data_IF_221291092102
#
_entry.id   IF_221291092102
#
_cell.length_a   1.000
_cell.length_b   1.000
_cell.length_c   1.000
_cell.angle_alpha   90.00
_cell.angle_beta   90.00
_cell.angle_gamma   90.00
#
_symmetry.space_group_name_H-M   'P 1'
#
loop_
_entity.id
_entity.type
_entity.pdbx_description
1 polymer ?
#
# COMPACT_ATOMS: atom_id res chain seq x y z
N UNK A 1 27.91 31.39 -14.07
CA UNK A 1 28.17 31.76 -12.68
C UNK A 1 26.95 30.78 -12.20
N UNK A 2 27.43 30.49 -11.00
CA UNK A 2 26.48 29.30 -9.95
C UNK A 2 25.65 30.46 -8.52
N UNK A 3 24.15 30.56 -9.46
CA UNK A 3 23.08 31.30 -8.41
C UNK A 3 22.73 30.23 -7.15
N UNK A 4 22.83 30.28 -6.02
CA UNK A 4 22.47 29.80 -4.85
C UNK A 4 20.74 29.98 -4.51
N UNK A 5 20.15 29.44 -4.13
CA UNK A 5 18.79 29.57 -3.64
C UNK A 5 18.76 29.34 -2.64
N UNK A 6 18.03 30.17 -1.31
CA UNK A 6 18.06 29.30 0.28
C UNK A 6 16.52 28.80 0.30
N UNK A 7 16.46 28.31 1.02
CA UNK A 7 14.67 27.76 1.46
C UNK A 7 13.88 29.31 1.92
N UNK A 8 14.74 30.26 2.50
CA UNK A 8 13.77 31.58 2.61
C UNK A 8 13.63 32.21 0.96
N UNK A 9 14.66 31.83 0.30
CA UNK A 9 14.49 32.62 -1.20
C UNK A 9 13.33 32.10 -1.83
N UNK A 10 13.47 30.51 -1.67
CA UNK A 10 12.25 29.32 -2.41
C UNK A 10 10.87 30.11 -1.52
N UNK A 11 10.61 30.14 -0.52
CA UNK A 11 9.24 30.62 0.24
C UNK A 11 9.18 32.07 -0.35
N UNK A 12 10.09 33.18 -0.33
CA UNK A 12 9.77 34.58 -0.95
C UNK A 12 9.25 34.21 -2.39
N UNK A 13 10.17 33.68 -3.02
CA UNK A 13 9.75 33.62 -5.08
C UNK A 13 8.32 32.89 -4.67
N UNK A 14 8.28 31.83 -4.24
CA UNK A 14 6.66 30.98 -4.66
C UNK A 14 5.66 32.26 -4.03
N UNK A 15 5.83 32.75 -3.02
CA UNK A 15 4.91 33.55 -2.80
C UNK A 15 4.73 34.96 -3.51
N UNK A 16 5.64 35.24 -4.22
CA UNK A 16 5.90 36.69 -5.23
C UNK A 16 5.17 36.33 -6.37
N UNK A 17 5.18 34.87 -6.92
CA UNK A 17 5.09 34.17 -8.08
C UNK A 17 3.59 33.79 -8.31
N UNK A 18 2.97 33.58 -6.49
CA UNK A 18 1.78 32.79 -6.42
C UNK A 18 1.75 30.86 -6.82
N UNK A 19 2.90 30.46 -7.01
CA UNK A 19 3.33 29.59 -7.35
C UNK A 19 3.74 28.44 -5.73
N UNK A 20 3.33 26.93 -6.14
CA UNK A 20 3.60 26.20 -4.61
C UNK A 20 5.33 25.90 -5.04
N UNK A 21 5.64 25.89 -3.60
CA UNK A 21 6.84 25.92 -3.65
C UNK A 21 7.64 24.57 -3.88
N UNK A 22 6.93 23.81 -4.50
CA UNK A 22 6.91 22.35 -5.00
C UNK A 22 7.11 22.88 -6.77
N UNK A 23 5.92 23.35 -7.19
CA UNK A 23 6.28 23.38 -8.98
C UNK A 23 7.11 24.82 -9.11
N UNK A 24 7.50 25.94 -8.06
CA UNK A 24 8.88 26.52 -8.21
C UNK A 24 10.04 25.51 -8.39
N UNK A 25 10.28 24.47 -6.99
CA UNK A 25 11.68 23.99 -7.06
C UNK A 25 11.28 23.11 -8.38
N UNK A 26 10.75 22.45 -8.97
CA UNK A 26 10.75 21.30 -9.91
C UNK A 26 10.69 22.77 -11.22
N UNK A 27 10.26 23.57 -11.57
CA UNK A 27 10.82 24.00 -12.65
C UNK A 27 12.30 24.80 -12.45
N UNK A 28 13.01 24.88 -11.26
CA UNK A 28 14.25 25.21 -11.21
C UNK A 28 15.16 23.95 -11.59
N UNK A 29 14.61 22.58 -11.02
CA UNK A 29 15.37 21.56 -11.63
C UNK A 29 15.28 21.42 -13.00
N UNK A 30 14.10 21.26 -13.70
CA UNK A 30 13.79 21.38 -15.31
C UNK A 30 14.91 22.21 -15.85
N UNK A 31 14.78 23.83 -15.24
CA UNK A 31 15.72 24.64 -15.74
C UNK A 31 17.49 24.36 -15.52
N UNK A 32 17.96 23.44 -14.84
CA UNK A 32 18.87 23.14 -14.53
C UNK A 32 19.28 21.57 -15.40
N UNK A 33 18.55 20.85 -15.64
CA UNK A 33 18.73 19.98 -16.88
C UNK A 33 19.41 20.80 -18.00
N UNK A 34 18.21 21.59 -18.03
CA UNK A 34 18.88 21.98 -19.92
C UNK A 34 19.80 23.43 -19.95
N UNK A 35 20.42 23.68 -18.68
CA UNK A 35 21.41 25.10 -18.20
C UNK A 35 22.84 24.32 -17.53
N UNK A 36 23.10 23.24 -17.96
CA UNK A 36 24.22 22.81 -16.98
C UNK A 36 24.22 22.97 -15.51
N UNK A 37 23.63 22.89 -14.66
CA UNK A 37 23.32 22.87 -13.15
C UNK A 37 23.82 24.50 -12.23
N UNK A 38 23.10 25.54 -13.20
CA UNK A 38 23.61 26.98 -13.02
C UNK A 38 22.92 27.49 -11.67
N UNK A 39 21.60 26.83 -11.16
CA UNK A 39 21.02 27.18 -9.82
C UNK A 39 21.23 26.18 -8.71
N UNK A 40 21.92 26.22 -7.65
CA UNK A 40 21.90 25.21 -6.43
C UNK A 40 20.90 25.27 -5.38
N UNK A 41 20.33 24.45 -4.80
CA UNK A 41 19.14 24.53 -3.96
C UNK A 41 19.76 23.98 -2.90
N UNK A 42 19.49 24.81 -1.42
CA UNK A 42 19.77 24.37 -0.54
C UNK A 42 18.61 23.89 0.54
N UNK A 43 17.89 23.85 0.02
CA UNK A 43 16.60 23.62 0.83
C UNK A 43 16.22 21.58 0.79
N UNK A 44 15.95 21.20 2.06
CA UNK A 44 15.89 20.13 2.94
C UNK A 44 14.46 19.72 2.83
N UNK A 45 13.84 19.05 2.14
CA UNK A 45 12.79 18.06 2.47
C UNK A 45 13.18 17.18 3.27
N UNK A 46 11.84 16.71 4.01
CA UNK A 46 12.18 15.13 4.96
C UNK A 46 12.58 14.21 3.87
N UNK A 47 13.63 13.67 3.61
CA UNK A 47 13.99 13.51 2.45
C UNK A 47 13.47 12.02 2.12
N UNK A 48 12.46 11.34 2.58
CA UNK A 48 11.84 9.86 2.72
C UNK A 48 10.68 10.03 1.87
N UNK A 49 10.20 10.95 2.18
CA UNK A 49 8.54 10.34 2.05
C UNK A 49 8.15 11.12 0.49
N UNK A 50 8.56 12.11 0.09
CA UNK A 50 8.25 12.52 -1.48
C UNK A 50 8.98 11.64 -2.33
N UNK A 51 10.23 10.85 -1.76
CA UNK A 51 10.62 9.98 -2.79
C UNK A 51 9.71 8.42 -3.19
N UNK A 52 9.39 8.05 -1.83
CA UNK A 52 8.13 7.26 -2.13
C UNK A 52 6.76 7.69 -2.99
N UNK A 53 6.49 8.58 -2.99
CA UNK A 53 5.39 9.21 -3.10
C UNK A 53 5.81 8.95 -5.28
N UNK A 54 7.10 9.29 -5.43
CA UNK A 54 7.74 9.38 -6.49
C UNK A 54 7.79 7.90 -6.98
N UNK A 55 8.51 7.26 -6.07
CA UNK A 55 8.27 6.09 -6.99
C UNK A 55 7.02 5.08 -6.97
N UNK A 56 5.86 5.44 -6.00
CA UNK A 56 4.92 4.86 -5.86
C UNK A 56 4.12 4.94 -7.11
N UNK A 57 3.99 6.55 -7.18
CA UNK A 57 3.19 6.76 -8.82
C UNK A 57 4.16 6.49 -10.10
N UNK A 58 5.14 6.26 -10.42
CA UNK A 58 6.14 6.08 -11.54
C UNK A 58 5.89 4.29 -11.42
N UNK A 59 5.56 3.35 -10.92
CA UNK A 59 5.26 2.50 -11.12
C UNK A 59 3.85 2.20 -11.63
N UNK A 60 3.35 3.00 -11.49
CA UNK A 60 1.38 3.16 -11.70
C UNK A 60 0.57 2.25 -10.71
N UNK A 61 1.09 2.30 -9.30
CA UNK A 61 0.81 1.88 -7.98
C UNK A 61 -0.32 3.01 -8.12
N UNK A 62 -1.97 2.58 -7.96
CA UNK A 62 -3.19 3.20 -7.73
C UNK A 62 -3.73 3.41 -6.47
N UNK A 63 -3.78 1.72 -5.96
CA UNK A 63 -4.47 1.75 -4.49
C UNK A 63 -3.60 0.14 -4.16
N UNK A 64 -3.47 0.22 -2.62
CA UNK A 64 -3.29 -0.76 -1.57
C UNK A 64 -4.48 -1.27 -1.21
N UNK A 65 -4.45 -2.76 -1.13
CA UNK A 65 -5.93 -3.62 -0.83
C UNK A 65 -5.56 -4.78 0.60
N UNK A 66 -6.45 -4.45 1.30
CA UNK A 66 -6.62 -5.70 2.82
C UNK A 66 -7.97 -6.66 2.36
N UNK A 67 -7.80 -7.87 2.51
CA UNK A 67 -8.51 -8.62 2.32
C UNK A 67 -9.10 -9.11 3.69
N UNK A 68 -10.87 -9.05 4.23
CA UNK A 68 -11.35 -10.04 5.11
C UNK A 68 -12.64 -9.99 5.16
N UNK A 69 -12.99 -10.86 6.01
CA UNK A 69 -14.22 -11.35 6.04
C UNK A 69 -15.48 -10.18 6.04
N UNK A 70 -16.76 -10.58 5.13
CA UNK A 70 -18.19 -9.75 4.93
C UNK A 70 -18.70 -9.17 6.30
N UNK A 71 -18.29 -10.15 7.27
CA UNK A 71 -19.02 -9.82 8.47
C UNK A 71 -18.34 -8.46 9.34
N UNK A 72 -17.23 -8.32 8.67
CA UNK A 72 -16.82 -7.15 9.57
C UNK A 72 -16.48 -5.70 8.93
N UNK A 73 -17.14 -6.26 7.24
CA UNK A 73 -17.79 -4.67 6.79
C UNK A 73 -18.38 -3.78 6.34
N UNK A 74 -19.64 -3.98 7.51
CA UNK A 74 -20.56 -3.11 7.79
C UNK A 74 -20.02 -2.11 8.97
N UNK A 75 -18.85 -2.41 10.20
CA UNK A 75 -18.21 -2.22 11.02
C UNK A 75 -16.97 -0.93 10.66
N UNK A 76 -16.24 -2.19 9.32
CA UNK A 76 -14.68 -1.04 8.28
C UNK A 76 -15.74 0.11 7.76
N UNK A 77 -16.59 -0.36 7.33
CA UNK A 77 -17.58 0.98 6.66
C UNK A 77 -17.63 2.59 7.58
N UNK A 78 -18.24 2.15 8.36
CA UNK A 78 -18.60 2.82 9.97
C UNK A 78 -17.58 3.61 10.59
N UNK A 79 -16.55 2.86 10.97
CA UNK A 79 -14.88 2.89 11.75
C UNK A 79 -14.05 2.83 11.07
N UNK A 80 -13.84 2.94 9.92
CA UNK A 80 -12.27 2.11 8.88
C UNK A 80 -12.05 0.67 8.97
N UNK A 81 -10.47 0.88 8.69
CA UNK A 81 -9.93 -0.56 9.44
C UNK A 81 -8.96 0.05 10.49
N UNK A 82 -9.11 -0.76 11.67
CA UNK A 82 -8.58 -0.33 12.95
C UNK A 82 -7.92 -1.90 13.27
N UNK A 83 -6.67 -1.38 13.86
CA UNK A 83 -5.51 -2.66 13.92
C UNK A 83 -6.12 -3.75 14.98
N UNK A 84 -5.94 -4.85 15.36
CA UNK A 84 -6.64 -5.64 15.88
C UNK A 84 -6.38 -5.10 17.45
N UNK A 85 -4.74 -5.31 18.18
CA UNK A 85 -4.86 -4.53 19.71
C UNK A 85 -5.59 -3.39 20.06
N UNK A 86 -5.51 -2.42 18.95
CA UNK A 86 -6.95 -1.32 19.43
C UNK A 86 -8.86 -1.82 19.61
N UNK A 87 -8.66 -2.74 18.81
CA UNK A 87 -10.10 -3.41 18.64
C UNK A 87 -10.01 -4.56 19.94
N UNK A 88 -9.42 -4.66 20.72
CA UNK A 88 -8.68 -5.88 21.57
C UNK A 88 -9.35 -5.03 22.77
N UNK A 89 -8.35 -3.41 22.51
CA UNK A 89 -8.74 -2.76 24.02
C UNK A 89 -9.95 -2.06 23.73
N UNK A 90 -10.38 -1.91 22.48
CA UNK A 90 -12.10 -1.14 23.16
C UNK A 90 -12.90 -2.36 23.33
N UNK A 91 -12.92 -3.66 23.11
CA UNK A 91 -13.71 -4.59 23.57
C UNK A 91 -14.78 -4.83 22.18
N UNK A 92 -14.33 -4.15 20.35
CA UNK A 92 -15.17 -4.35 19.96
C UNK A 92 -15.39 -5.76 19.00
N UNK A 93 -16.14 -6.07 18.91
CA UNK A 93 -16.63 -7.39 18.20
C UNK A 93 -15.98 -7.24 16.98
N UNK A 94 -14.86 -7.99 16.71
CA UNK A 94 -14.25 -8.16 15.31
C UNK A 94 -13.82 -9.97 15.19
N UNK A 95 -13.73 -10.13 13.86
CA UNK A 95 -13.64 -11.46 13.76
C UNK A 95 -12.10 -11.21 13.26
N UNK A 96 -11.27 -11.45 13.42
CA UNK A 96 -9.96 -11.77 13.17
C UNK A 96 -9.30 -13.03 11.97
N UNK A 97 -8.66 -12.86 11.11
CA UNK A 97 -8.29 -14.35 9.93
C UNK A 97 -7.46 -14.42 10.57
N UNK A 98 -6.63 -14.43 11.79
CA UNK A 98 -5.41 -15.35 11.97
C UNK A 98 -5.66 -14.90 13.51
N UNK A 99 -6.18 -16.03 14.08
CA UNK A 99 -6.05 -16.17 15.98
C UNK A 99 -4.28 -16.24 16.36
N UNK A 100 -4.08 -16.08 15.69
CA UNK A 100 -2.06 -16.26 15.98
C UNK A 100 -1.08 -15.29 15.95
N UNK A 101 -1.71 -15.21 14.94
CA UNK A 101 -0.97 -13.08 14.61
C UNK A 101 1.25 -13.66 14.75
N UNK A 102 1.54 -15.07 14.27
CA UNK A 102 3.19 -14.78 14.65
C UNK A 102 4.05 -14.00 14.09
N UNK A 103 3.97 -12.53 13.86
CA UNK A 103 4.76 -11.53 13.86
C UNK A 103 4.63 -10.57 14.63
N UNK A 104 3.99 -11.21 15.47
CA UNK A 104 3.74 -10.07 16.56
C UNK A 104 3.18 -8.75 16.64
N UNK A 105 3.01 -8.47 15.75
CA UNK A 105 2.72 -6.97 15.26
C UNK A 105 1.09 -6.84 15.62
N UNK A 106 0.71 -6.82 16.37
CA UNK A 106 -0.96 -6.93 16.20
C UNK A 106 -1.42 -5.51 16.21
N UNK A 107 -0.54 -4.49 16.53
CA UNK A 107 -0.72 -2.98 16.09
C UNK A 107 -0.63 -2.62 14.35
N UNK A 108 -0.78 -3.34 13.57
CA UNK A 108 -0.42 -3.25 12.39
C UNK A 108 -1.60 -3.65 11.61
N UNK A 109 -1.82 -3.16 10.48
CA UNK A 109 -2.97 -3.56 9.59
C UNK A 109 -1.84 -4.53 8.06
N UNK A 110 -2.22 -5.81 7.79
CA UNK A 110 -1.82 -6.07 6.72
C UNK A 110 -2.33 -6.07 5.34
N UNK A 111 -1.70 -5.15 4.26
CA UNK A 111 -2.00 -4.89 3.37
C UNK A 111 -0.99 -5.30 1.70
N UNK A 112 -1.77 -5.46 0.82
CA UNK A 112 -1.18 -6.37 -0.11
C UNK A 112 -1.17 -4.96 -1.66
N UNK A 113 -0.39 -4.80 -2.67
CA UNK A 113 0.09 -4.40 -3.62
C UNK A 113 -0.36 -5.37 -5.07
N UNK A 114 -1.12 -4.82 -5.42
CA UNK A 114 -1.57 -4.87 -6.88
C UNK A 114 -2.81 -5.98 -6.60
N UNK A 115 -2.41 -6.95 -6.46
CA UNK A 115 -2.89 -8.41 -5.92
C UNK A 115 -3.06 -9.23 -5.05
N UNK A 116 -3.94 -9.40 -4.08
CA UNK A 116 -3.92 -9.91 -2.51
C UNK A 116 -2.77 -11.18 -2.67
N UNK A 117 -2.31 -11.00 -1.26
CA UNK A 117 -1.96 -12.61 -0.47
C UNK A 117 -2.42 -13.87 -0.97
N UNK A 118 -2.16 -13.74 -2.31
CA UNK A 118 -3.35 -15.22 -2.86
C UNK A 118 -3.28 -16.80 -2.20
N UNK A 119 -1.93 -16.35 -1.17
CA UNK A 119 -1.77 -18.10 -1.05
C UNK A 119 -1.93 -17.78 0.52
N UNK A 120 -1.92 -16.98 1.28
CA UNK A 120 -2.37 -16.92 2.40
C UNK A 120 -4.30 -17.30 2.40
N UNK A 121 -4.91 -16.26 1.27
CA UNK A 121 -5.85 -15.44 1.52
C UNK A 121 -6.60 -16.77 0.68
N UNK A 122 -6.12 -18.08 0.12
CA UNK A 122 -6.44 -19.64 -0.42
C UNK A 122 -6.67 -20.19 0.95
N UNK A 123 -5.46 -20.69 1.43
CA UNK A 123 -5.64 -20.85 2.89
C UNK A 123 -6.81 -20.36 3.55
N UNK A 124 -7.13 -19.39 4.12
CA UNK A 124 -7.80 -18.90 5.04
C UNK A 124 -9.31 -19.24 4.22
N UNK A 125 -9.84 -19.10 3.53
CA UNK A 125 -10.84 -19.10 2.58
C UNK A 125 -11.24 -21.02 2.60
N UNK A 126 -10.10 -21.69 2.43
CA UNK A 126 -10.55 -23.37 2.70
C UNK A 126 -10.34 -23.70 3.54
N UNK A 127 -10.08 -22.69 4.75
CA UNK A 127 -9.52 -23.23 6.55
C UNK A 127 -11.00 -22.91 7.01
N UNK A 128 -12.00 -21.66 6.31
CA UNK A 128 -13.12 -21.07 6.74
C UNK A 128 -14.18 -21.30 5.59
N UNK A 129 -14.79 -23.05 5.79
CA UNK A 129 -15.61 -23.53 4.43
C UNK A 129 -17.11 -22.38 5.03
N UNK A 130 -17.64 -21.43 3.68
CA UNK A 130 -18.77 -21.13 4.28
C UNK A 130 -18.66 -19.79 4.93
N UNK A 131 -17.58 -18.93 4.65
CA UNK A 131 -17.41 -17.92 4.80
C UNK A 131 -17.42 -17.04 3.93
N UNK A 132 -18.17 -15.90 3.99
CA UNK A 132 -17.44 -14.65 2.66
C UNK A 132 -16.52 -14.30 2.82
N UNK A 133 -15.89 -13.23 1.40
CA UNK A 133 -14.73 -12.75 2.08
C UNK A 133 -14.86 -11.51 1.11
N UNK A 134 -14.43 -10.10 0.94
CA UNK A 134 -14.20 -9.07 0.23
C UNK A 134 -12.65 -8.40 0.24
N UNK A 135 -12.29 -7.94 -0.59
CA UNK A 135 -11.08 -7.14 -0.49
C UNK A 135 -11.41 -5.71 -1.20
N UNK A 136 -10.81 -4.59 0.04
CA UNK A 136 -11.14 -3.55 0.44
C UNK A 136 -9.90 -2.87 -0.15
N UNK A 137 -10.04 -1.66 -1.28
CA UNK A 137 -9.00 -0.81 -1.85
C UNK A 137 -8.95 0.44 -1.16
N UNK A 138 -7.57 0.83 -0.91
CA UNK A 138 -7.61 1.99 -0.18
C UNK A 138 -6.24 2.74 -0.79
N UNK A 139 -7.06 4.23 -0.77
CA UNK A 139 -5.81 4.65 -1.11
C UNK A 139 -4.26 4.53 -0.95
N UNK A 140 -3.38 4.58 -2.16
CA UNK A 140 -2.10 4.85 -2.01
C UNK A 140 -1.27 5.30 -1.09
N UNK A 141 -1.88 6.66 -0.83
CA UNK A 141 -0.97 7.85 -0.11
C UNK A 141 -1.21 7.27 1.30
N UNK A 142 -1.85 6.58 1.62
CA UNK A 142 -1.47 6.07 3.05
C UNK A 142 -0.08 5.40 3.23
N UNK A 143 0.86 4.93 2.42
CA UNK A 143 2.33 5.03 1.86
C UNK A 143 3.02 5.47 2.58
N UNK A 144 2.95 6.83 2.44
CA UNK A 144 3.64 7.88 2.91
C UNK A 144 2.87 8.95 4.18
N UNK A 145 2.03 8.53 3.84
CA UNK A 145 1.09 9.60 5.03
C UNK A 145 1.04 8.86 6.49
N UNK A 146 1.17 7.53 6.63
CA UNK A 146 0.87 6.76 8.02
C UNK A 146 2.17 5.68 7.64
N UNK A 147 3.17 5.28 8.99
CA UNK A 147 4.05 4.43 9.52
C UNK A 147 3.94 3.42 8.75
N UNK A 148 4.31 2.89 7.72
CA UNK A 148 4.56 1.79 7.12
C UNK A 148 6.03 1.10 7.34
N UNK A 149 5.68 -0.46 7.11
CA UNK A 149 7.00 -0.98 7.01
C UNK A 149 6.46 -2.08 5.81
N UNK A 150 7.59 -2.39 4.87
CA UNK A 150 7.58 -2.74 3.84
C UNK A 150 8.22 -4.87 3.92
N UNK A 151 7.47 -5.27 3.75
CA UNK A 151 7.83 -7.28 3.86
C UNK A 151 7.95 -7.73 2.57
N UNK A 152 9.58 -7.81 2.16
CA UNK A 152 9.37 -8.68 0.53
C UNK A 152 8.99 -9.91 0.47
N UNK A 153 7.76 -10.30 1.43
CA UNK A 153 7.08 -11.69 1.83
C UNK A 153 6.30 -11.66 2.78
N UNK A 154 5.77 -12.98 3.06
CA UNK A 154 4.67 -12.52 4.20
C UNK A 154 5.40 -11.71 5.85
N UNK A 155 4.84 -11.35 6.50
CA UNK A 155 5.39 -10.72 7.40
C UNK A 155 6.14 -11.40 8.52
N UNK A 156 4.83 -12.52 8.84
CA UNK A 156 5.36 -13.81 9.41
C UNK A 156 6.33 -14.96 9.02
N UNK A 157 7.16 -14.60 7.83
CA UNK A 157 8.34 -15.78 7.73
C UNK A 157 9.72 -15.40 9.03
N UNK A 158 9.70 -16.69 8.95
CA UNK A 158 11.33 -16.57 9.20
C UNK A 158 12.49 -15.20 8.91
N UNK A 159 12.50 -15.25 7.45
CA UNK A 159 13.46 -14.05 7.17
C UNK A 159 12.85 -13.18 6.75
N UNK A 160 11.41 -12.42 7.24
CA UNK A 160 11.22 -11.45 7.63
C UNK A 160 11.37 -10.94 9.31
N UNK A 161 10.99 -12.11 9.80
CA UNK A 161 11.12 -11.50 11.08
C UNK A 161 12.17 -11.08 11.75
N UNK A 162 13.29 -12.01 11.40
CA UNK A 162 14.84 -12.06 11.73
C UNK A 162 15.03 -10.24 11.41
N UNK A 163 14.37 -9.37 10.26
CA UNK A 163 14.54 -8.18 10.51
C UNK A 163 13.93 -6.93 11.40
N UNK A 164 14.97 -6.42 11.70
CA UNK A 164 14.70 -5.25 12.73
C UNK A 164 13.00 -4.50 11.76
N UNK A 165 12.06 -3.98 12.60
CA UNK A 165 10.48 -3.78 12.08
C UNK A 165 11.61 -2.37 11.41
N UNK A 166 12.43 -1.60 12.41
CA UNK A 166 13.01 -0.03 11.42
C UNK A 166 13.35 -0.37 10.32
N UNK A 167 14.33 -1.69 10.20
CA UNK A 167 14.78 -1.93 9.01
C UNK A 167 13.75 -2.14 7.62
N UNK A 168 13.28 -2.02 7.91
CA UNK A 168 11.50 -2.88 7.46
C UNK A 168 10.82 -0.99 6.90
N UNK A 169 11.62 0.08 7.13
CA UNK A 169 10.87 1.30 6.58
C UNK A 169 11.29 2.16 5.48
N UNK A 170 11.16 2.97 4.96
CA UNK A 170 11.09 4.29 4.14
C UNK A 170 11.68 3.67 2.54
N UNK A 171 12.04 4.64 1.85
CA UNK A 171 11.95 4.46 0.30
C UNK A 171 12.66 3.23 0.27
N UNK A 172 14.04 2.80 0.78
CA UNK A 172 14.59 1.60 0.38
C UNK A 172 14.13 0.14 0.64
N UNK A 173 13.19 -0.14 1.78
CA UNK A 173 12.28 -1.30 2.38
C UNK A 173 11.38 -1.38 0.87
N UNK A 174 10.65 -0.52 0.77
CA UNK A 174 9.80 -0.06 -0.41
C UNK A 174 10.60 -0.70 -1.54
N UNK A 175 11.30 -0.05 -2.36
CA UNK A 175 12.48 -0.90 -3.72
C UNK A 175 12.28 -2.10 -3.48
N UNK A 176 12.96 -2.64 -2.24
CA UNK A 176 13.13 -4.22 -2.56
C UNK A 176 12.14 -4.91 -2.47
N UNK A 177 10.65 -4.50 -2.06
CA UNK A 177 10.00 -5.25 -2.99
C UNK A 177 9.71 -6.05 -4.09
N UNK A 178 10.35 -5.12 -5.20
CA UNK A 178 10.01 -5.21 -6.33
C UNK A 178 11.69 -5.63 -7.13
N UNK A 179 12.45 -6.30 -6.10
CA UNK A 179 13.82 -6.36 -6.57
C UNK A 179 13.52 -8.10 -7.24
N UNK A 180 14.29 -8.64 -8.00
CA UNK A 180 14.45 -9.83 -8.51
C UNK A 180 14.70 -10.93 -7.37
N UNK A 181 14.09 -11.59 -7.27
CA UNK A 181 14.69 -13.02 -6.35
C UNK A 181 15.54 -14.19 -6.92
N UNK A 182 16.45 -14.39 -6.03
CA UNK A 182 17.56 -15.38 -6.16
C UNK A 182 17.00 -16.89 -6.40
N UNK A 183 17.18 -17.21 -7.59
CA UNK A 183 16.59 -18.79 -7.90
C UNK A 183 14.91 -19.00 -8.21
N UNK A 184 14.72 -17.14 -9.01
CA UNK A 184 13.45 -17.07 -9.48
C UNK A 184 13.73 -17.14 -10.96
N UNK A 185 13.21 -17.17 -12.02
CA UNK A 185 12.67 -16.63 -12.98
C UNK A 185 12.31 -14.85 -12.83
N UNK A 186 13.66 -14.25 -13.89
CA UNK A 186 12.93 -12.55 -13.93
C UNK A 186 11.37 -12.33 -13.84
N UNK A 187 11.48 -11.31 -13.14
CA UNK A 187 10.06 -10.49 -13.46
C UNK A 187 9.44 -10.30 -14.63
N UNK A 188 10.36 -10.00 -15.66
CA UNK A 188 9.58 -10.17 -17.29
C UNK A 188 9.63 -11.55 -17.94
N UNK A 189 10.12 -12.38 -17.36
CA UNK A 189 9.71 -13.58 -17.55
C UNK A 189 8.42 -14.19 -17.13
N UNK A 190 8.40 -13.90 -16.09
CA UNK A 190 7.08 -13.87 -15.37
C UNK A 190 6.03 -13.02 -15.25
N UNK A 191 6.21 -12.56 -16.22
CA UNK A 191 5.26 -11.24 -16.65
C UNK A 191 4.08 -10.37 -15.68
N UNK A 192 5.25 -9.81 -14.18
CA UNK A 192 4.99 -9.68 -13.37
C UNK A 192 4.77 -8.11 -13.70
N UNK A 193 3.43 -7.48 -13.65
CA UNK A 193 3.41 -6.13 -13.77
C UNK A 193 4.01 -5.35 -12.91
N UNK A 194 4.40 -3.65 -13.55
CA UNK A 194 5.38 -3.16 -12.45
C UNK A 194 5.00 -2.28 -11.78
N UNK A 195 3.88 -2.38 -10.96
CA UNK A 195 2.92 -2.20 -10.11
C UNK A 195 2.84 -3.32 -8.71
N UNK A 196 3.37 -4.44 -9.43
CA UNK A 196 3.24 -5.92 -8.28
C UNK A 196 4.26 -5.96 -8.23
N UNK A 197 4.67 -6.10 -6.35
CA UNK A 197 5.51 -7.21 -6.02
C UNK A 197 6.09 -8.09 -6.35
N UNK A 198 7.15 -8.35 -6.45
CA UNK A 198 8.05 -9.32 -7.23
C UNK A 198 7.32 -10.72 -6.50
N UNK A 199 7.34 -11.11 -5.14
CA UNK A 199 7.02 -12.06 -4.30
C UNK A 199 5.27 -12.06 -4.19
N UNK A 200 4.64 -12.79 -4.70
CA UNK A 200 3.03 -12.20 -4.42
C UNK A 200 2.81 -12.61 -2.62
N UNK A 201 3.52 -13.03 -1.77
CA UNK A 201 3.17 -13.17 -0.53
C UNK A 201 3.52 -11.47 0.48
N UNK A 202 4.25 -10.47 -0.29
CA UNK A 202 5.12 -9.35 -0.28
C UNK A 202 3.69 -8.74 0.56
N UNK A 203 4.06 -8.05 1.22
CA UNK A 203 2.98 -7.38 2.41
C UNK A 203 3.62 -6.00 3.02
N UNK A 204 2.56 -5.09 3.32
CA UNK A 204 2.74 -3.81 3.78
C UNK A 204 2.08 -3.87 5.39
N UNK A 205 3.05 -3.35 6.18
CA UNK A 205 2.24 -3.48 7.58
C UNK A 205 2.00 -2.09 8.20
N UNK A 206 0.81 -1.31 7.88
CA UNK A 206 0.55 -0.30 8.88
C UNK A 206 0.32 0.32 9.75
N UNK A 207 0.72 0.86 10.62
CA UNK A 207 0.91 0.46 12.15
C UNK A 207 0.00 2.30 12.59
N UNK A 208 -1.37 1.96 11.95
CA UNK A 208 -2.46 3.08 12.42
C UNK A 208 -3.55 2.45 11.94
N UNK A 209 -4.72 2.83 12.43
CA UNK A 209 -6.38 2.91 11.79
C UNK A 209 -6.05 3.56 10.66
N UNK A 210 -6.46 2.47 9.23
CA UNK A 210 -7.09 3.73 8.06
C UNK A 210 -8.39 3.79 7.91
N UNK A 211 -8.38 5.32 8.35
CA UNK A 211 -9.96 6.35 8.12
C UNK A 211 -10.81 5.58 7.06
N UNK A 212 -12.11 5.89 7.18
CA UNK A 212 -12.81 5.81 6.35
C UNK A 212 -12.83 6.36 4.79
N UNK A 213 -12.68 7.74 5.33
CA UNK A 213 -12.25 8.22 3.97
C UNK A 213 -10.91 7.79 3.28
N UNK A 214 -10.02 6.93 3.29
CA UNK A 214 -9.25 6.24 2.85
C UNK A 214 -9.70 4.99 2.37
N UNK A 215 -10.81 4.60 2.15
CA UNK A 215 -11.40 3.45 1.69
C UNK A 215 -12.02 3.68 0.31
N UNK A 216 -11.71 3.59 -0.93
CA UNK A 216 -11.26 3.47 -2.37
C UNK A 216 -12.95 2.51 -2.89
N UNK A 217 -13.29 1.50 -2.72
CA UNK A 217 -14.39 0.80 -2.64
C UNK A 217 -14.09 -0.58 -2.03
N UNK A 218 -15.20 -1.88 -2.57
CA UNK A 218 -14.79 -2.90 -2.16
C UNK A 218 -15.34 -3.89 -3.34
N UNK A 219 -14.02 -4.83 -3.35
CA UNK A 219 -14.51 -5.65 -4.53
C UNK A 219 -15.12 -7.46 -3.79
N UNK A 220 -15.97 -8.27 -4.27
CA UNK A 220 -16.69 -9.14 -4.02
C UNK A 220 -15.91 -10.40 -5.35
N UNK A 221 -16.27 -11.15 -4.54
CA UNK A 221 -16.37 -12.68 -5.22
C UNK A 221 -17.26 -12.91 -6.54
N UNK A 222 -18.66 -12.72 -5.85
CA UNK A 222 -19.96 -12.67 -6.17
C UNK A 222 -20.18 -11.18 -6.83
N UNK A 223 -20.87 -11.09 -8.40
CA UNK A 223 -21.73 -9.88 -8.87
C UNK A 223 -23.21 -9.73 -7.67
N UNK A 224 -23.99 -10.56 -7.25
CA UNK A 224 -24.96 -10.36 -6.62
C UNK A 224 -24.72 -9.56 -5.42
N UNK A 225 -23.14 -10.11 -4.61
CA UNK A 225 -22.64 -9.67 -3.30
C UNK A 225 -23.02 -7.98 -3.87
N UNK A 226 -21.61 -7.95 -4.80
CA UNK A 226 -21.49 -6.35 -5.54
C UNK A 226 -23.05 -5.73 -5.63
N UNK A 227 -23.95 -6.58 -6.36
CA UNK A 227 -25.22 -5.38 -6.29
C UNK A 227 -25.84 -5.52 -4.88
N UNK A 228 -26.16 -6.07 -4.22
CA UNK A 228 -26.60 -6.16 -2.85
C UNK A 228 -26.19 -4.92 -2.06
N UNK A 229 -24.72 -4.74 -1.98
CA UNK A 229 -24.18 -3.65 -0.99
C UNK A 229 -24.55 -2.34 -1.79
N UNK A 230 -24.10 -2.47 -3.05
CA UNK A 230 -24.36 -1.18 -4.11
C UNK A 230 -26.22 -0.31 -3.50
N UNK A 231 -27.00 -1.50 -3.64
CA UNK A 231 -28.59 -1.14 -3.28
C UNK A 231 -28.20 -1.00 -1.87
N UNK A 232 -27.63 -1.76 -0.54
CA UNK A 232 -27.70 -1.13 0.63
C UNK A 232 -27.58 -0.58 1.48
N UNK A 233 -26.11 0.35 0.66
CA UNK A 233 -25.69 1.75 0.90
C UNK A 233 -25.77 3.28 0.02
N UNK A 234 -26.59 2.34 -1.00
CA UNK A 234 -26.95 3.36 -2.09
C UNK A 234 -25.59 4.50 -2.59
N UNK A 235 -24.54 3.71 -3.14
CA UNK A 235 -23.22 3.98 -3.43
C UNK A 235 -23.04 3.14 -4.77
N UNK A 236 -22.96 3.90 -5.46
CA UNK A 236 -22.59 3.57 -7.26
C UNK A 236 -21.32 4.00 -7.40
N UNK A 237 -20.74 2.78 -7.78
CA UNK A 237 -18.99 2.89 -8.19
C UNK A 237 -18.64 2.71 -6.98
N UNK A 238 -18.57 2.27 -5.61
CA UNK A 238 -18.07 2.05 -4.64
C UNK A 238 -17.92 0.14 -4.19
N UNK A 239 -18.85 -0.37 -4.61
CA UNK A 239 -18.52 -2.25 -4.87
C UNK A 239 -18.98 -2.42 -5.99
N UNK A 240 -17.99 -3.63 -6.00
CA UNK A 240 -17.40 -4.15 -7.44
C UNK A 240 -17.24 -5.77 -7.82
N UNK A 241 -17.57 -5.89 -8.53
CA UNK A 241 -17.30 -7.87 -8.64
C UNK A 241 -16.05 -7.59 -9.58
N UNK A 242 -15.19 -8.63 -8.68
CA UNK A 242 -13.87 -8.78 -9.63
C UNK A 242 -13.37 -10.19 -8.86
N UNK A 243 -13.43 -11.48 -10.12
CA UNK A 243 -12.91 -12.44 -9.53
C UNK A 243 -11.85 -12.96 -9.22
N UNK A 244 -10.81 -12.26 -10.06
CA UNK A 244 -9.18 -12.85 -10.26
C UNK A 244 -9.12 -12.21 -8.99
N UNK A 245 -9.22 -11.30 -7.95
CA UNK A 245 -8.49 -10.88 -6.57
C UNK A 245 -8.62 -12.37 -5.63
N UNK A 246 -9.78 -13.12 -6.39
CA UNK A 246 -10.00 -14.56 -5.44
C UNK A 246 -9.08 -15.71 -5.97
N UNK A 247 -8.43 -15.68 -6.77
CA UNK A 247 -7.41 -16.83 -7.69
C UNK A 247 -5.82 -16.36 -7.66
N UNK A 248 -5.20 -17.15 -7.70
CA UNK A 248 -3.56 -16.77 -7.84
C UNK A 248 -3.31 -16.04 -9.06
N UNK A 249 -2.23 -14.92 -8.94
CA UNK A 249 -2.00 -14.65 -9.99
C UNK A 249 -1.26 -15.30 -11.13
N UNK A 250 -1.36 -14.88 -12.58
CA UNK A 250 -0.82 -16.06 -13.68
C UNK A 250 0.74 -16.69 -13.68
N UNK A 251 1.15 -16.11 -12.61
CA UNK A 251 2.51 -17.16 -12.49
C UNK A 251 2.51 -17.33 -11.47
N UNK A 252 2.08 -17.75 -10.69
CA UNK A 252 1.38 -18.86 -9.62
C UNK A 252 2.11 -20.09 -9.56
N UNK A 253 2.67 -20.81 -10.95
CA UNK A 253 3.21 -22.47 -10.92
C UNK A 253 4.75 -21.66 -10.44
N UNK A 254 5.25 -20.50 -10.64
CA UNK A 254 6.47 -20.09 -9.97
C UNK A 254 6.83 -20.04 -8.41
N UNK A 255 5.56 -19.95 -8.22
CA UNK A 255 5.35 -19.91 -6.28
C UNK A 255 5.26 -20.78 -5.39
N UNK A 256 5.67 -21.93 -5.50
CA UNK A 256 5.98 -23.04 -4.25
C UNK A 256 6.44 -22.70 -2.77
#
# INVERSE_FOLDING_TARGET
MKIFITENDIEKISKICRISKRNLIMAIKEYNKINDNRIILSYNFNKGDEILENFVNQRGIEYIIHFTRIENLDSILSSGLIPRDELERTGTNSIFNDEHRYDNCKNALCCSIGHPNYKMFYSLRMNNPGTEWCVIGIKKDVLWNKDCAFCVENAASNSVTSIPINQRRGLQAFIKLFDEIENKPPRNVLAIPDNCPTNPQAEILVFDTIEVDNIMGVVFQSQERANEYTKRYNKTNFFHYYKAFFYGRKDHEHWS
#
